data_IF_105169697532
#
_entry.id   IF_105169697532
#
_cell.length_a   1.000
_cell.length_b   1.000
_cell.length_c   1.000
_cell.angle_alpha   90.00
_cell.angle_beta   90.00
_cell.angle_gamma   90.00
#
_symmetry.space_group_name_H-M   'P 1'
#
loop_
_entity.id
_entity.type
_entity.pdbx_description
1 polymer ?
#
# COMPACT_ATOMS: atom_id res chain seq x y z
N UNK A 1 -12.00 1.09 29.72
CA UNK A 1 -12.34 2.55 29.36
C UNK A 1 -11.08 2.99 28.78
N UNK A 2 -10.77 2.87 27.20
CA UNK A 2 -9.41 3.82 27.02
C UNK A 2 -9.36 4.95 27.47
N UNK A 3 -8.58 5.92 28.12
CA UNK A 3 -8.31 7.14 28.61
C UNK A 3 -7.78 7.84 27.91
N UNK A 4 -8.84 8.46 26.86
CA UNK A 4 -8.00 9.48 25.43
C UNK A 4 -7.16 10.31 26.01
N UNK A 5 -7.76 10.90 27.28
CA UNK A 5 -7.08 12.11 27.99
C UNK A 5 -5.49 11.60 28.73
N UNK A 6 -5.35 10.42 28.77
CA UNK A 6 -3.66 10.08 29.05
C UNK A 6 -3.07 10.45 27.81
N UNK A 7 -3.51 10.18 27.03
CA UNK A 7 -2.49 10.56 25.21
C UNK A 7 -1.83 11.77 25.97
N UNK A 8 -2.86 13.27 26.50
CA UNK A 8 -2.22 13.98 26.61
C UNK A 8 -1.64 14.51 27.86
N UNK A 9 -1.32 13.89 28.89
CA UNK A 9 -0.57 13.85 29.92
C UNK A 9 0.61 14.40 29.81
N UNK A 10 1.10 15.36 30.23
CA UNK A 10 2.47 16.69 30.16
C UNK A 10 3.70 15.87 30.48
N UNK A 11 3.61 14.11 30.48
CA UNK A 11 5.15 13.53 30.77
C UNK A 11 5.57 13.13 29.44
N UNK A 12 4.93 13.21 28.18
CA UNK A 12 5.32 12.55 26.80
C UNK A 12 6.35 13.78 25.98
N UNK A 13 6.61 14.71 26.45
CA UNK A 13 7.45 15.62 26.01
C UNK A 13 8.81 15.92 26.78
N UNK A 14 9.75 15.39 27.04
CA UNK A 14 10.84 16.41 27.79
C UNK A 14 10.68 17.84 27.11
N UNK A 15 11.42 18.18 28.06
CA UNK A 15 11.59 20.06 27.40
C UNK A 15 12.96 20.10 26.35
N UNK A 16 13.93 18.89 26.54
CA UNK A 16 14.26 18.85 25.19
C UNK A 16 13.85 18.33 24.06
N UNK A 17 12.79 17.40 24.03
CA UNK A 17 11.75 17.40 22.60
C UNK A 17 10.97 18.61 22.41
N UNK A 18 10.44 19.11 23.54
CA UNK A 18 9.87 20.65 23.12
C UNK A 18 10.73 21.74 22.13
N UNK A 19 11.55 21.81 23.02
CA UNK A 19 12.59 22.90 22.44
C UNK A 19 13.01 22.54 20.63
N UNK A 20 13.48 21.44 20.94
CA UNK A 20 13.62 20.47 19.52
C UNK A 20 11.89 21.02 18.38
N UNK A 21 10.94 20.86 18.83
CA UNK A 21 9.99 20.93 17.77
C UNK A 21 10.03 22.13 17.82
N UNK A 22 9.72 23.26 18.74
CA UNK A 22 10.01 24.75 18.60
C UNK A 22 11.15 25.11 17.59
N UNK A 23 12.06 24.52 17.28
CA UNK A 23 13.28 25.04 16.81
C UNK A 23 13.15 24.64 15.45
N UNK A 24 12.91 23.30 15.15
CA UNK A 24 12.78 22.72 14.26
C UNK A 24 11.44 23.62 13.23
N UNK A 25 10.07 24.00 13.88
CA UNK A 25 8.90 25.14 13.67
C UNK A 25 9.39 26.01 12.97
N UNK A 26 10.53 26.58 13.54
CA UNK A 26 10.78 28.31 13.36
C UNK A 26 11.95 27.95 12.49
N UNK A 27 12.67 27.20 12.13
CA UNK A 27 13.78 26.76 11.38
C UNK A 27 12.84 26.55 9.62
N UNK A 28 11.97 25.59 10.04
CA UNK A 28 11.14 25.24 8.45
C UNK A 28 10.55 26.74 8.21
N UNK A 29 9.45 27.24 9.21
CA UNK A 29 9.34 28.29 8.09
C UNK A 29 10.19 29.67 7.97
N UNK A 30 11.54 29.81 9.04
CA UNK A 30 12.55 30.94 8.49
C UNK A 30 13.11 30.46 7.16
N UNK A 31 13.61 29.42 7.21
CA UNK A 31 14.17 29.67 5.51
C UNK A 31 13.46 29.35 4.56
N UNK A 32 11.96 28.77 4.90
CA UNK A 32 10.88 29.36 3.91
C UNK A 32 10.44 30.70 3.60
N UNK A 33 10.75 31.72 4.54
CA UNK A 33 10.42 33.35 4.64
C UNK A 33 11.37 33.70 4.07
N UNK A 34 12.87 33.44 4.68
CA UNK A 34 13.99 33.97 3.94
C UNK A 34 13.66 33.93 2.56
N UNK A 35 13.48 32.45 1.60
CA UNK A 35 13.68 32.70 0.45
C UNK A 35 12.30 32.72 -0.40
N UNK A 36 11.22 33.22 0.20
CA UNK A 36 10.08 34.11 0.00
C UNK A 36 10.38 35.75 -0.76
N UNK A 37 11.52 36.32 0.02
CA UNK A 37 11.74 37.65 0.01
C UNK A 37 12.34 37.28 -1.46
N UNK A 38 13.59 36.82 -2.16
CA UNK A 38 13.93 37.19 -3.20
C UNK A 38 13.08 36.75 -4.37
N UNK A 39 12.10 35.06 -3.93
CA UNK A 39 11.35 35.01 -5.13
C UNK A 39 9.86 35.96 -5.10
N UNK A 40 9.47 36.74 -3.97
CA UNK A 40 8.20 37.54 -4.55
C UNK A 40 8.96 38.66 -5.29
N UNK A 41 10.50 39.39 -4.76
CA UNK A 41 10.96 40.97 -5.26
C UNK A 41 11.57 40.21 -7.11
N UNK A 42 11.87 39.55 -7.01
CA UNK A 42 11.93 38.79 -8.61
C UNK A 42 10.97 38.62 -9.45
N UNK A 43 9.55 38.12 -8.79
CA UNK A 43 8.99 37.27 -9.59
C UNK A 43 8.83 36.24 -9.86
N UNK A 44 9.76 35.25 -9.24
CA UNK A 44 10.21 33.86 -9.41
C UNK A 44 9.31 33.22 -8.99
N UNK A 45 9.73 31.39 -9.39
CA UNK A 45 8.64 30.35 -8.87
C UNK A 45 10.57 29.29 -9.01
N UNK A 46 11.02 29.53 -9.38
CA UNK A 46 12.36 29.03 -9.63
C UNK A 46 13.13 28.16 -8.19
N UNK A 47 12.96 29.38 -7.09
CA UNK A 47 13.23 28.90 -5.69
C UNK A 47 12.15 28.06 -4.81
N UNK A 48 11.15 28.04 -5.17
CA UNK A 48 10.29 27.35 -4.83
C UNK A 48 10.45 25.79 -4.08
N UNK A 49 10.71 24.79 -5.56
CA UNK A 49 11.08 23.72 -5.21
C UNK A 49 12.23 23.63 -4.64
N UNK A 50 13.66 24.28 -4.81
CA UNK A 50 14.80 24.48 -4.61
C UNK A 50 14.28 24.63 -3.16
N UNK A 51 13.71 25.51 -2.50
CA UNK A 51 13.49 25.58 -0.62
C UNK A 51 13.17 24.66 -0.20
N UNK A 52 12.09 23.95 -0.72
CA UNK A 52 11.18 22.47 -0.05
C UNK A 52 12.36 21.69 0.04
N UNK A 53 12.96 21.23 -0.80
CA UNK A 53 13.90 19.84 -0.39
C UNK A 53 15.26 20.48 0.31
N UNK A 54 15.77 22.07 0.27
CA UNK A 54 16.92 22.44 1.36
C UNK A 54 16.39 22.52 2.73
N UNK A 55 14.64 22.76 2.87
CA UNK A 55 14.60 22.68 3.77
C UNK A 55 14.62 21.44 5.01
N UNK A 56 13.98 20.28 4.14
CA UNK A 56 13.93 18.76 4.52
C UNK A 56 15.63 18.69 5.32
N UNK A 57 16.73 18.69 3.89
CA UNK A 57 17.98 18.12 4.48
C UNK A 57 18.85 19.05 5.84
N UNK A 58 18.38 20.42 5.83
CA UNK A 58 18.39 21.40 6.84
C UNK A 58 18.19 20.60 8.05
N UNK A 59 16.70 20.27 8.42
CA UNK A 59 16.01 20.22 9.49
C UNK A 59 16.35 18.77 9.90
N UNK A 60 16.80 17.60 8.47
CA UNK A 60 17.31 16.44 8.81
C UNK A 60 19.16 16.67 9.33
N UNK A 61 19.21 17.12 9.19
CA UNK A 61 20.96 17.40 9.38
C UNK A 61 21.08 17.80 10.72
N UNK A 62 20.51 18.60 11.39
CA UNK A 62 19.98 19.28 12.61
C UNK A 62 19.39 18.54 13.76
N UNK A 63 18.17 17.72 13.19
CA UNK A 63 18.32 16.28 13.47
C UNK A 63 18.92 15.53 14.00
N UNK A 64 19.32 14.81 13.05
CA UNK A 64 21.06 14.41 13.35
C UNK A 64 22.16 14.22 14.17
N UNK A 65 22.08 15.62 14.20
CA UNK A 65 23.51 16.47 15.50
C UNK A 65 22.56 16.69 16.83
N UNK A 66 21.65 16.54 16.80
CA UNK A 66 21.06 16.21 18.20
C UNK A 66 20.64 14.86 18.62
N UNK A 67 21.29 13.57 18.20
CA UNK A 67 20.91 12.10 18.12
C UNK A 67 22.40 12.04 18.19
N UNK A 68 22.37 10.86 18.63
CA UNK A 68 23.67 9.78 19.24
C UNK A 68 24.10 9.39 17.85
N UNK A 69 23.81 9.75 16.59
CA UNK A 69 24.85 9.44 15.32
C UNK A 69 25.23 8.27 15.27
N UNK A 70 23.99 7.06 15.50
CA UNK A 70 23.95 5.70 15.76
C UNK A 70 23.71 5.31 14.43
N UNK A 71 23.57 4.00 13.42
CA UNK A 71 23.90 3.63 12.58
C UNK A 71 22.23 4.07 12.07
N UNK A 72 21.09 4.04 12.74
CA UNK A 72 19.86 3.78 12.85
C UNK A 72 19.38 5.95 12.61
N UNK A 73 19.84 6.32 13.48
CA UNK A 73 19.98 8.15 12.99
C UNK A 73 20.62 8.40 11.64
N UNK A 74 21.45 7.68 11.52
CA UNK A 74 22.43 8.13 10.07
C UNK A 74 21.30 7.54 9.07
N UNK A 75 20.74 6.12 9.02
CA UNK A 75 19.99 5.59 7.71
C UNK A 75 18.73 6.70 8.00
N UNK A 76 17.97 7.07 8.90
CA UNK A 76 17.13 7.86 8.56
C UNK A 76 17.33 9.09 7.88
N UNK A 77 18.79 10.15 7.70
CA UNK A 77 18.87 10.95 7.52
C UNK A 77 19.08 10.71 6.14
N UNK A 78 20.02 9.18 5.88
CA UNK A 78 20.31 9.08 4.35
C UNK A 78 18.68 8.93 3.68
N UNK A 79 17.63 8.42 4.14
CA UNK A 79 16.60 7.96 3.86
C UNK A 79 15.57 9.55 2.98
N UNK A 80 15.74 10.88 4.49
CA UNK A 80 15.10 12.62 4.20
C UNK A 80 16.14 12.66 2.85
N UNK A 81 17.52 12.91 3.58
CA UNK A 81 18.42 13.49 2.00
C UNK A 81 18.42 12.97 0.56
N UNK A 82 18.43 11.46 0.76
CA UNK A 82 18.07 11.04 -1.03
C UNK A 82 17.01 11.49 -1.44
N UNK A 83 15.83 10.99 -0.92
CA UNK A 83 14.51 11.51 -1.17
C UNK A 83 14.58 13.03 -1.75
N UNK A 84 14.97 13.86 -0.30
CA UNK A 84 15.02 15.39 -1.23
C UNK A 84 16.34 16.04 -1.83
N UNK A 85 17.32 15.80 -1.85
CA UNK A 85 17.84 15.71 -3.20
C UNK A 85 17.62 15.22 -4.36
N UNK A 86 17.23 13.60 -4.87
CA UNK A 86 16.56 13.53 -6.10
C UNK A 86 15.48 14.22 -6.37
N UNK A 87 14.78 14.74 -5.58
CA UNK A 87 13.39 15.29 -5.62
C UNK A 87 13.55 16.98 -6.08
N UNK A 88 14.82 17.34 -5.23
CA UNK A 88 14.83 18.83 -5.79
C UNK A 88 15.93 19.22 -7.28
N UNK A 89 16.89 18.12 -6.90
CA UNK A 89 17.27 18.23 -8.36
C UNK A 89 16.40 18.22 -9.81
N UNK A 90 15.62 16.64 -9.58
CA UNK A 90 14.88 16.61 -10.78
C UNK A 90 13.51 17.55 -11.00
N UNK A 91 13.14 17.99 -10.10
CA UNK A 91 12.33 19.62 -9.90
C UNK A 91 13.40 21.01 -10.67
N UNK A 92 14.46 21.10 -9.94
CA UNK A 92 15.52 22.15 -10.31
C UNK A 92 15.58 21.72 -12.29
N UNK A 93 16.28 20.37 -12.41
CA UNK A 93 16.06 20.35 -14.10
C UNK A 93 14.38 20.49 -14.83
N UNK A 94 13.59 20.29 -14.47
CA UNK A 94 12.74 20.34 -14.81
C UNK A 94 12.28 21.78 -15.12
N UNK A 95 12.18 22.90 -14.24
CA UNK A 95 11.61 24.36 -14.16
C UNK A 95 12.94 24.74 -14.98
N UNK A 96 14.10 24.66 -15.12
CA UNK A 96 15.16 25.63 -16.50
C UNK A 96 14.69 25.30 -17.07
N UNK A 97 14.21 24.10 -17.68
CA UNK A 97 13.69 23.79 -19.27
C UNK A 97 12.37 24.24 -19.32
N UNK A 98 11.53 24.30 -18.59
CA UNK A 98 10.40 24.45 -18.55
C UNK A 98 10.27 26.02 -19.17
N UNK A 99 11.28 26.65 -17.74
CA UNK A 99 11.18 27.97 -18.31
C UNK A 99 10.34 28.62 -16.99
N UNK A 100 9.48 28.57 -16.70
CA UNK A 100 7.72 29.09 -15.85
C UNK A 100 6.59 28.18 -15.35
N UNK A 101 6.78 28.29 -14.24
CA UNK A 101 5.41 27.52 -13.92
C UNK A 101 4.32 27.95 -13.91
N UNK A 102 3.38 28.00 -14.99
CA UNK A 102 2.34 28.37 -14.63
C UNK A 102 1.06 27.79 -13.75
N UNK A 103 1.57 27.46 -12.20
CA UNK A 103 0.56 27.46 -11.22
C UNK A 103 0.72 28.48 -10.64
N UNK A 104 1.99 29.06 -10.65
CA UNK A 104 1.98 30.51 -9.79
C UNK A 104 1.47 31.93 -10.55
N UNK A 105 1.20 31.60 -11.75
CA UNK A 105 1.14 32.67 -12.60
C UNK A 105 -0.09 34.01 -12.03
N UNK A 106 -1.00 33.27 -11.44
CA UNK A 106 -1.74 34.24 -10.57
C UNK A 106 -1.56 34.48 -9.33
N UNK A 107 -0.38 33.89 -8.47
CA UNK A 107 0.31 33.86 -7.06
C UNK A 107 1.32 34.86 -7.23
N UNK A 108 1.90 35.00 -7.83
CA UNK A 108 3.38 36.09 -7.77
C UNK A 108 2.99 37.60 -7.45
N UNK A 109 2.11 37.71 -8.22
CA UNK A 109 1.31 39.62 -8.12
C UNK A 109 1.13 39.70 -6.94
N UNK A 110 0.47 38.76 -5.95
CA UNK A 110 -0.40 39.45 -4.91
C UNK A 110 0.81 38.44 -3.65
N UNK A 111 1.03 39.48 -2.46
CA UNK A 111 2.02 39.12 -1.57
C UNK A 111 1.67 38.06 -0.57
N UNK A 112 0.50 38.29 -0.35
CA UNK A 112 -0.93 37.25 0.54
C UNK A 112 -0.52 35.70 -0.03
N UNK A 113 -1.00 35.45 -1.63
CA UNK A 113 -1.28 34.43 -2.03
C UNK A 113 -0.20 33.51 -2.41
N UNK A 114 1.04 34.62 -3.18
CA UNK A 114 2.33 33.81 -2.97
C UNK A 114 2.74 33.78 -1.37
N UNK A 115 2.97 34.28 -0.37
CA UNK A 115 3.38 34.20 0.74
C UNK A 115 2.60 32.94 1.70
N UNK A 116 1.36 32.87 1.45
CA UNK A 116 0.55 31.88 1.76
C UNK A 116 1.17 30.05 1.68
N UNK A 117 1.55 29.92 0.10
CA UNK A 117 2.04 29.02 -0.47
C UNK A 117 3.52 28.79 0.72
N UNK A 118 4.51 30.01 0.32
CA UNK A 118 5.53 29.56 1.15
C UNK A 118 5.14 29.00 2.53
N UNK A 119 4.30 29.92 3.72
CA UNK A 119 4.34 29.42 4.53
C UNK A 119 3.50 28.15 4.99
N UNK A 120 2.95 27.62 3.76
CA UNK A 120 2.20 26.48 3.64
C UNK A 120 3.21 25.22 3.80
N UNK A 121 4.23 25.40 2.56
CA UNK A 121 5.18 24.56 2.43
C UNK A 121 6.23 24.57 3.68
N UNK A 122 6.51 25.59 4.39
CA UNK A 122 7.42 25.22 5.86
C UNK A 122 6.75 24.38 6.74
N UNK A 123 5.25 24.60 6.73
CA UNK A 123 4.68 23.96 7.84
C UNK A 123 4.43 22.45 7.56
N UNK A 124 3.97 22.11 5.80
CA UNK A 124 4.43 20.69 5.72
C UNK A 124 5.49 20.21 6.07
N UNK A 125 6.72 20.76 5.82
CA UNK A 125 8.03 19.84 5.50
C UNK A 125 7.89 19.91 7.65
N UNK A 126 7.22 20.68 8.44
CA UNK A 126 7.48 20.59 9.85
C UNK A 126 6.47 19.23 9.99
N UNK A 127 4.99 19.26 9.55
CA UNK A 127 4.40 18.11 9.66
C UNK A 127 4.63 16.81 9.58
N UNK A 128 5.40 16.69 8.49
CA UNK A 128 6.08 15.74 7.78
C UNK A 128 6.83 14.79 8.42
N UNK A 129 7.90 16.22 9.48
CA UNK A 129 9.18 15.73 10.21
C UNK A 129 8.98 15.42 11.75
N UNK A 130 7.97 15.35 11.89
CA UNK A 130 7.53 15.64 13.47
C UNK A 130 7.75 13.79 13.81
N UNK A 131 7.67 12.54 13.41
CA UNK A 131 8.05 11.29 13.68
C UNK A 131 9.82 11.05 13.74
N UNK A 132 10.63 12.12 12.84
CA UNK A 132 11.30 11.90 12.48
C UNK A 132 12.53 12.35 13.54
N UNK A 133 11.56 13.94 14.12
CA UNK A 133 12.11 14.92 15.50
C UNK A 133 12.06 13.66 16.66
N UNK A 134 11.09 12.95 16.75
CA UNK A 134 11.01 12.03 17.85
C UNK A 134 12.20 10.51 17.79
N UNK A 135 12.69 9.87 16.66
CA UNK A 135 13.42 9.18 16.41
C UNK A 135 14.68 9.97 16.66
N UNK A 136 15.50 10.72 16.22
CA UNK A 136 16.35 11.67 16.62
C UNK A 136 16.57 11.65 18.35
N UNK A 137 15.71 12.01 18.85
CA UNK A 137 15.64 12.03 19.92
C UNK A 137 15.24 10.33 20.72
N UNK A 138 15.33 9.84 20.18
CA UNK A 138 15.63 8.23 20.99
C UNK A 138 16.78 7.51 20.74
N UNK A 139 16.94 6.44 21.55
CA UNK A 139 17.80 5.65 21.88
C UNK A 139 18.07 4.32 20.93
N UNK A 140 17.19 4.44 20.10
CA UNK A 140 16.94 3.18 19.12
C UNK A 140 18.05 2.68 18.26
N UNK A 141 18.67 1.39 18.39
CA UNK A 141 19.88 0.81 18.09
C UNK A 141 19.75 -0.70 16.81
N UNK A 142 18.44 -1.06 17.88
CA UNK A 142 18.41 -2.55 17.17
C UNK A 142 17.02 -2.53 16.27
N UNK A 143 17.20 -2.81 14.70
CA UNK A 143 16.12 -3.01 13.41
C UNK A 143 15.36 -4.40 13.93
N UNK A 144 14.22 -4.08 13.64
CA UNK A 144 13.02 -5.45 13.72
C UNK A 144 12.54 -5.77 12.55
N UNK A 145 11.38 -6.09 12.71
CA UNK A 145 11.08 -6.50 11.18
C UNK A 145 10.57 -5.54 10.43
N UNK A 146 9.81 -4.58 11.36
CA UNK A 146 8.93 -3.75 10.95
C UNK A 146 10.43 -2.47 10.31
N UNK A 147 11.42 -2.61 11.03
CA UNK A 147 11.83 -1.67 10.22
C UNK A 147 12.56 -1.56 9.02
N UNK A 148 12.89 -3.23 9.20
CA UNK A 148 13.52 -3.72 7.37
C UNK A 148 12.09 -3.40 6.47
N UNK A 149 10.96 -3.51 7.05
CA UNK A 149 9.86 -3.22 6.06
C UNK A 149 9.45 -1.97 5.67
N UNK A 150 9.93 -1.04 6.82
CA UNK A 150 9.74 0.11 6.40
C UNK A 150 11.11 0.77 5.34
N UNK A 151 12.06 0.21 5.48
CA UNK A 151 12.96 0.24 4.36
C UNK A 151 13.01 -0.09 3.43
N UNK A 152 12.04 -1.08 3.37
CA UNK A 152 11.53 -1.79 1.92
C UNK A 152 10.81 -1.05 0.71
N UNK A 153 10.31 -0.56 1.81
CA UNK A 153 8.96 0.45 1.07
C UNK A 153 9.46 1.31 0.93
N UNK A 154 10.17 2.12 1.83
CA UNK A 154 11.13 3.16 1.08
C UNK A 154 11.81 3.00 -0.13
N UNK A 155 12.67 1.96 -0.59
CA UNK A 155 13.02 1.97 -1.37
C UNK A 155 12.11 1.70 -2.41
N UNK A 156 11.67 0.89 -2.47
CA UNK A 156 10.04 0.42 -3.48
C UNK A 156 9.87 1.81 -3.61
N UNK A 157 8.78 3.05 -2.97
CA UNK A 157 8.70 4.48 -3.42
C UNK A 157 9.61 5.16 -3.86
N UNK A 158 11.00 5.27 -3.85
CA UNK A 158 11.85 5.68 -4.33
C UNK A 158 12.09 5.10 -5.59
N UNK A 159 12.12 3.69 -5.89
CA UNK A 159 12.27 3.43 -7.31
C UNK A 159 10.58 3.77 -8.29
N UNK A 160 9.26 3.71 -7.44
CA UNK A 160 8.39 4.10 -8.38
C UNK A 160 8.06 5.62 -8.63
N UNK A 161 8.65 6.73 -7.79
CA UNK A 161 8.82 7.82 -7.90
C UNK A 161 10.12 7.87 -8.75
N UNK A 162 11.22 7.46 -8.66
CA UNK A 162 12.24 8.00 -10.14
C UNK A 162 11.89 7.82 -11.39
N UNK A 163 11.16 6.27 -11.87
CA UNK A 163 11.11 5.66 -12.91
C UNK A 163 9.80 6.53 -13.08
N UNK A 164 8.37 6.24 -12.08
CA UNK A 164 7.51 7.33 -12.98
C UNK A 164 8.23 8.71 -13.32
N UNK A 165 8.84 9.55 -12.98
CA UNK A 165 8.99 11.57 -13.36
C UNK A 165 10.02 10.87 -14.70
N UNK A 166 10.88 9.59 -14.40
CA UNK A 166 11.56 9.61 -15.90
C UNK A 166 11.00 9.55 -17.05
N UNK A 167 10.14 8.53 -16.30
CA UNK A 167 9.34 8.04 -17.83
C UNK A 167 8.29 8.88 -18.63
N UNK A 168 7.64 10.10 -17.44
CA UNK A 168 7.04 11.09 -17.81
C UNK A 168 8.20 12.16 -18.63
N UNK A 169 9.13 12.41 -18.34
CA UNK A 169 10.16 13.50 -18.84
C UNK A 169 10.67 12.96 -20.01
N UNK A 170 10.62 10.98 -20.34
CA UNK A 170 11.43 11.00 -21.82
C UNK A 170 10.07 11.06 -22.60
N UNK A 171 8.82 11.10 -22.23
CA UNK A 171 7.31 11.01 -22.70
C UNK A 171 7.66 12.59 -23.28
N UNK A 172 7.39 13.16 -22.94
CA UNK A 172 6.95 14.61 -22.75
C UNK A 172 8.25 15.59 -23.76
N UNK A 173 9.71 14.82 -23.38
CA UNK A 173 10.84 15.15 -24.42
C UNK A 173 10.41 14.43 -26.08
N UNK A 174 9.84 14.10 -26.43
CA UNK A 174 9.72 13.69 -27.37
C UNK A 174 8.49 14.24 -28.60
N UNK A 175 8.84 14.78 -29.59
CA UNK A 175 8.39 15.05 -30.33
C UNK A 175 6.75 14.91 -30.90
N UNK A 176 7.17 13.32 -31.46
CA UNK A 176 5.70 12.69 -31.67
C UNK A 176 4.91 12.38 -30.28
N UNK A 177 4.83 12.38 -29.02
CA UNK A 177 4.16 12.42 -28.20
C UNK A 177 3.70 14.28 -28.14
N UNK A 178 3.98 15.05 -28.81
CA UNK A 178 3.58 16.57 -28.21
C UNK A 178 1.58 16.46 -28.42
N UNK A 179 1.18 17.24 -27.66
CA UNK A 179 -0.48 17.22 -27.46
C UNK A 179 -0.74 15.87 -26.61
N UNK A 180 -0.03 14.90 -26.56
CA UNK A 180 -0.94 13.67 -25.85
C UNK A 180 -0.47 13.38 -24.62
N UNK A 181 -1.18 12.75 -23.35
CA UNK A 181 -0.57 11.94 -22.07
C UNK A 181 0.35 11.08 -21.96
N UNK A 182 0.64 10.75 -20.61
CA UNK A 182 1.53 9.84 -20.97
C UNK A 182 0.98 8.50 -20.14
N UNK A 183 0.87 7.36 -21.16
CA UNK A 183 0.18 6.22 -20.39
C UNK A 183 1.04 5.10 -20.95
N UNK A 184 2.61 5.32 -20.95
CA UNK A 184 3.37 4.39 -20.96
C UNK A 184 4.30 3.27 -19.42
N UNK A 185 4.51 2.34 -19.32
CA UNK A 185 5.53 1.73 -18.13
C UNK A 185 4.06 1.89 -16.97
N UNK A 186 4.90 2.55 -16.09
CA UNK A 186 4.13 2.30 -14.74
C UNK A 186 2.66 3.69 -15.24
N UNK A 187 2.43 4.30 -15.77
CA UNK A 187 1.43 5.58 -16.47
C UNK A 187 0.49 4.84 -16.90
N UNK A 188 0.83 3.12 -17.25
CA UNK A 188 -0.37 2.58 -18.13
C UNK A 188 -1.28 1.86 -16.77
N UNK A 189 -0.70 1.77 -16.09
CA UNK A 189 -1.49 1.10 -14.66
C UNK A 189 -1.86 2.36 -13.72
N UNK A 190 -1.04 3.39 -13.10
CA UNK A 190 -1.39 4.24 -11.99
C UNK A 190 -1.05 5.40 -13.27
N UNK A 191 -2.94 6.50 -12.65
CA UNK A 191 -2.47 8.08 -13.65
C UNK A 191 -1.20 8.96 -13.11
N UNK A 192 -0.94 8.50 -11.78
CA UNK A 192 0.20 8.99 -10.91
C UNK A 192 0.90 8.45 -9.87
N UNK A 193 1.85 7.86 -10.37
CA UNK A 193 2.87 6.66 -10.16
C UNK A 193 3.87 7.35 -9.47
N UNK A 194 4.06 8.82 -9.36
CA UNK A 194 4.95 9.55 -8.94
C UNK A 194 4.81 9.87 -7.57
N UNK A 195 3.35 10.23 -7.69
CA UNK A 195 2.57 10.09 -6.43
C UNK A 195 2.97 8.96 -5.38
N UNK A 196 2.20 7.80 -6.25
CA UNK A 196 2.48 6.73 -5.41
C UNK A 196 3.62 6.74 -4.92
N UNK A 197 4.70 6.49 -5.42
CA UNK A 197 5.79 6.74 -5.09
C UNK A 197 6.65 7.73 -3.62
N UNK A 198 5.83 8.93 -3.68
CA UNK A 198 6.52 9.84 -2.61
C UNK A 198 5.53 9.30 -1.27
N UNK A 199 4.46 8.81 -1.77
CA UNK A 199 3.28 8.51 -0.60
C UNK A 199 3.98 7.07 0.40
N UNK A 200 4.57 6.15 -0.59
CA UNK A 200 5.48 5.05 -0.10
C UNK A 200 6.57 5.49 0.77
N UNK A 201 7.36 6.45 0.33
CA UNK A 201 8.21 6.96 0.87
C UNK A 201 8.03 7.72 2.11
N UNK A 202 7.17 8.22 2.70
CA UNK A 202 6.50 8.60 4.16
C UNK A 202 6.38 7.24 4.75
N UNK A 203 5.26 6.84 4.19
CA UNK A 203 4.82 5.23 4.78
C UNK A 203 6.40 4.95 5.40
N UNK A 204 7.17 4.37 4.29
CA UNK A 204 8.52 3.73 4.36
C UNK A 204 9.04 4.30 5.60
N UNK A 205 9.52 5.93 5.61
CA UNK A 205 10.32 6.16 6.52
C UNK A 205 9.34 6.30 7.87
N UNK A 206 8.00 6.32 7.99
CA UNK A 206 7.43 6.19 9.04
C UNK A 206 7.33 4.76 9.94
N UNK A 207 7.33 3.64 9.19
CA UNK A 207 7.29 2.33 9.49
C UNK A 207 8.83 1.76 9.78
N UNK A 208 9.95 2.43 9.57
CA UNK A 208 11.11 2.34 9.69
C UNK A 208 11.08 2.67 11.02
N UNK A 209 10.87 3.97 11.77
CA UNK A 209 11.34 4.49 13.00
C UNK A 209 10.14 4.02 13.99
N UNK A 210 8.98 3.41 13.44
CA UNK A 210 7.87 3.52 14.17
C UNK A 210 8.53 2.23 15.73
N UNK A 211 9.03 1.72 15.65
CA UNK A 211 9.72 0.71 16.54
C UNK A 211 10.38 1.13 17.39
N UNK A 212 10.78 2.49 17.57
CA UNK A 212 11.50 3.17 18.35
C UNK A 212 10.61 4.40 19.31
N UNK A 213 9.14 4.48 18.58
CA UNK A 213 8.41 5.16 19.34
C UNK A 213 7.37 4.35 20.03
N UNK A 214 7.08 5.61 21.53
CA UNK A 214 5.96 4.55 22.67
C UNK A 214 4.78 5.26 21.12
N UNK A 215 3.67 4.70 22.37
CA UNK A 215 2.50 4.49 21.80
C UNK A 215 1.69 6.47 21.58
N UNK A 216 1.71 7.06 22.69
CA UNK A 216 1.73 8.22 21.89
C UNK A 216 2.09 8.90 20.64
N UNK A 217 3.92 8.95 20.80
CA UNK A 217 4.85 9.37 20.14
C UNK A 217 4.64 8.80 18.38
N UNK A 218 3.85 6.90 18.41
CA UNK A 218 3.24 7.12 17.54
C UNK A 218 2.15 7.47 16.53
N UNK A 219 1.32 7.91 17.39
CA UNK A 219 0.42 8.36 16.63
C UNK A 219 0.34 9.56 16.55
N UNK A 220 0.73 10.37 17.07
CA UNK A 220 1.35 11.84 17.02
C UNK A 220 2.34 11.88 15.64
N UNK A 221 2.70 10.52 15.59
CA UNK A 221 3.88 10.65 14.40
C UNK A 221 3.08 10.13 12.94
N UNK A 222 2.05 9.40 13.22
CA UNK A 222 1.12 9.08 12.11
C UNK A 222 0.36 10.04 11.03
N UNK A 223 0.29 11.35 12.01
CA UNK A 223 -0.02 12.19 11.08
C UNK A 223 0.69 13.09 9.80
N UNK A 224 2.49 12.57 10.04
CA UNK A 224 2.95 13.01 8.81
C UNK A 224 2.64 12.01 7.73
N UNK A 225 2.63 11.09 7.15
CA UNK A 225 1.86 10.03 5.98
C UNK A 225 0.56 10.62 5.92
N UNK A 226 -0.09 10.28 6.74
CA UNK A 226 -1.65 10.94 6.38
C UNK A 226 -1.59 11.97 6.12
N UNK A 227 -1.27 13.14 6.55
CA UNK A 227 -1.16 14.75 6.37
C UNK A 227 -0.77 14.66 4.45
N UNK A 228 0.59 14.33 4.37
CA UNK A 228 0.97 14.23 2.98
C UNK A 228 0.29 13.63 2.04
N UNK A 229 -0.09 12.43 2.17
CA UNK A 229 -0.98 11.44 1.39
C UNK A 229 -2.42 12.39 1.43
N UNK A 230 -3.25 13.23 2.27
CA UNK A 230 -4.44 13.94 2.60
C UNK A 230 -4.14 14.92 1.00
N UNK A 231 -2.93 15.91 1.23
CA UNK A 231 -2.63 16.94 0.62
C UNK A 231 -2.43 16.73 -0.55
N UNK A 232 -1.73 15.31 -1.36
CA UNK A 232 -1.47 15.05 -2.29
C UNK A 232 -2.65 14.02 -2.99
N UNK A 233 -3.68 13.66 -2.26
CA UNK A 233 -4.80 12.81 -2.82
C UNK A 233 -5.88 13.91 -2.72
N UNK A 234 -6.09 14.94 -2.03
CA UNK A 234 -7.53 15.98 -1.70
C UNK A 234 -7.12 17.42 -2.66
N UNK A 235 -6.40 18.17 -1.77
CA UNK A 235 -5.84 19.63 -1.61
C UNK A 235 -4.97 20.06 -3.02
N UNK A 236 -3.79 18.97 -2.88
CA UNK A 236 -2.56 19.83 -4.31
C UNK A 236 -2.20 18.27 -5.17
N UNK A 237 -1.58 18.42 -5.84
CA UNK A 237 -1.02 17.69 -6.35
C UNK A 237 -1.90 17.19 -7.59
N UNK A 238 -2.82 15.73 -7.06
CA UNK A 238 -3.57 14.46 -7.94
C UNK A 238 -4.95 15.74 -8.62
N UNK A 239 -5.59 16.25 -7.73
CA UNK A 239 -6.84 17.09 -7.88
C UNK A 239 -6.47 17.94 -9.14
N UNK A 240 -5.23 19.00 -9.39
CA UNK A 240 -5.19 20.41 -9.72
C UNK A 240 -4.72 19.40 -11.13
N UNK A 241 -3.49 18.44 -11.04
CA UNK A 241 -3.29 17.99 -12.34
C UNK A 241 -4.44 17.29 -13.22
N UNK A 242 -5.45 16.46 -12.49
CA UNK A 242 -6.51 15.31 -13.01
C UNK A 242 -7.96 16.64 -13.77
N UNK A 243 -7.45 18.03 -13.08
CA UNK A 243 -8.09 19.29 -13.45
C UNK A 243 -7.83 19.83 -15.30
N UNK A 244 -6.58 19.79 -14.66
CA UNK A 244 -6.06 19.97 -16.37
C UNK A 244 -5.70 19.36 -16.83
N UNK A 245 -5.58 18.27 -16.97
CA UNK A 245 -5.61 16.99 -17.68
C UNK A 245 -6.86 16.94 -18.32
N UNK A 246 -8.10 16.93 -17.90
CA UNK A 246 -9.55 16.93 -18.11
C UNK A 246 -9.75 17.90 -18.83
N UNK A 247 -9.15 19.07 -18.75
CA UNK A 247 -9.24 20.51 -19.64
C UNK A 247 -8.80 20.27 -20.78
N UNK A 248 -7.53 19.56 -21.12
CA UNK A 248 -6.94 19.27 -22.17
C UNK A 248 -7.38 18.30 -22.95
N UNK A 249 -7.57 17.03 -22.15
CA UNK A 249 -7.96 15.95 -23.19
C UNK A 249 -9.20 15.78 -22.57
N UNK A 250 -9.86 15.74 -22.16
CA UNK A 250 -11.53 15.35 -21.59
C UNK A 250 -12.25 14.70 -22.11
N UNK A 251 -12.46 15.41 -23.57
CA UNK A 251 -13.11 15.26 -24.90
C UNK A 251 -12.30 14.27 -25.58
N UNK A 252 -11.71 13.76 -25.66
CA UNK A 252 -10.67 12.73 -26.35
C UNK A 252 -11.25 11.46 -26.00
N UNK A 253 -11.82 10.74 -26.81
CA UNK A 253 -11.95 9.41 -26.63
C UNK A 253 -10.72 8.33 -25.87
N UNK A 254 -10.11 8.18 -26.74
CA UNK A 254 -8.93 7.32 -25.52
C UNK A 254 -8.41 7.79 -24.73
N UNK A 255 -8.92 9.40 -23.95
CA UNK A 255 -8.02 9.93 -22.99
C UNK A 255 -9.50 9.01 -21.53
N UNK A 256 -10.36 9.30 -22.21
CA UNK A 256 -11.72 8.82 -21.67
C UNK A 256 -11.27 7.06 -21.40
N UNK A 257 -10.99 6.29 -22.05
CA UNK A 257 -10.98 4.89 -22.29
C UNK A 257 -9.39 5.21 -21.43
N UNK A 258 -8.60 5.18 -21.57
CA UNK A 258 -7.39 5.63 -20.65
C UNK A 258 -7.85 6.42 -19.03
N UNK A 259 -8.38 6.89 -18.45
CA UNK A 259 -8.96 7.16 -17.57
C UNK A 259 -9.99 6.27 -16.79
N UNK A 260 -10.65 5.61 -17.79
CA UNK A 260 -10.99 4.32 -17.19
C UNK A 260 -10.94 3.21 -17.04
N UNK A 261 -9.56 2.82 -17.68
CA UNK A 261 -9.60 1.94 -17.09
C UNK A 261 -7.79 1.63 -16.55
N UNK A 262 -7.28 2.75 -15.69
CA UNK A 262 -5.71 2.96 -14.73
C UNK A 262 -6.41 3.91 -13.63
N UNK A 263 -6.04 2.98 -12.90
CA UNK A 263 -6.54 3.28 -11.11
C UNK A 263 -5.81 5.23 -10.97
N UNK A 264 -6.24 6.00 -10.21
CA UNK A 264 -5.45 6.74 -9.60
C UNK A 264 -3.70 6.50 -9.05
N UNK A 265 -3.99 6.22 -8.22
CA UNK A 265 -2.55 5.20 -7.53
C UNK A 265 -1.84 3.92 -7.56
N UNK A 266 -3.30 2.98 -7.71
CA UNK A 266 -3.10 1.84 -7.54
C UNK A 266 -3.51 1.28 -9.06
N UNK A 267 -2.73 -0.08 -9.65
CA UNK A 267 -4.19 -0.60 -10.87
C UNK A 267 -5.63 -0.35 -10.60
N UNK A 268 -6.45 -0.01 -11.37
CA UNK A 268 -8.16 0.15 -11.01
C UNK A 268 -8.30 -1.17 -10.51
N UNK A 269 -8.12 -2.42 -10.72
CA UNK A 269 -8.90 -3.45 -10.00
C UNK A 269 -8.05 -4.55 -8.84
N UNK A 270 -6.87 -3.39 -8.27
CA UNK A 270 -6.45 -3.85 -7.12
C UNK A 270 -7.05 -4.24 -5.70
N UNK A 271 -8.00 -3.18 -5.90
CA UNK A 271 -9.01 -3.52 -3.98
C UNK A 271 -9.72 -5.20 -4.38
N UNK A 272 -10.72 -4.98 -5.78
CA UNK A 272 -11.06 -6.36 -6.16
C UNK A 272 -10.19 -7.83 -5.83
N UNK A 273 -9.40 -7.46 -6.55
CA UNK A 273 -8.24 -8.83 -6.53
C UNK A 273 -7.90 -9.29 -5.15
N UNK A 274 -7.51 -8.28 -4.46
CA UNK A 274 -7.25 -8.32 -2.91
C UNK A 274 -8.73 -9.09 -2.33
N UNK A 275 -9.64 -8.43 -2.55
CA UNK A 275 -10.68 -9.16 -1.77
C UNK A 275 -11.23 -10.15 -2.41
N UNK A 276 -10.98 -10.72 -3.60
CA UNK A 276 -10.95 -12.02 -4.05
C UNK A 276 -9.92 -12.76 -3.76
N UNK A 277 -8.76 -12.66 -3.05
CA UNK A 277 -7.79 -13.38 -2.59
C UNK A 277 -8.49 -13.52 -0.94
N UNK A 278 -8.59 -12.63 -0.57
CA UNK A 278 -9.10 -12.18 1.04
C UNK A 278 -9.98 -13.39 1.33
N UNK A 279 -11.15 -13.30 0.90
CA UNK A 279 -12.45 -13.94 1.09
C UNK A 279 -12.05 -15.49 1.17
N UNK A 280 -11.38 -16.19 0.46
CA UNK A 280 -11.45 -17.66 0.41
C UNK A 280 -9.96 -17.93 1.66
N UNK A 281 -9.01 -16.88 1.78
CA UNK A 281 -7.95 -17.02 3.09
C UNK A 281 -9.19 -16.81 4.30
N UNK A 282 -9.91 -16.26 4.70
CA UNK A 282 -10.48 -15.81 5.70
C UNK A 282 -11.27 -16.77 6.13
N UNK A 283 -11.89 -17.46 4.97
CA UNK A 283 -12.70 -18.71 5.42
C UNK A 283 -11.76 -19.63 5.55
N UNK A 284 -10.40 -19.87 5.33
CA UNK A 284 -9.79 -21.26 5.44
C UNK A 284 -9.15 -20.84 6.80
N UNK A 285 -8.61 -19.58 6.78
CA UNK A 285 -8.56 -19.20 8.97
C UNK A 285 -10.10 -19.65 9.54
N UNK A 286 -10.84 -19.59 9.76
CA UNK A 286 -11.97 -19.86 9.91
C UNK A 286 -11.77 -21.08 10.41
N UNK A 287 -11.70 -22.15 9.26
CA UNK A 287 -12.09 -23.38 9.10
C UNK A 287 -10.66 -24.01 9.64
N UNK A 288 -9.64 -23.19 10.00
CA UNK A 288 -7.87 -23.27 10.60
C UNK A 288 -8.59 -23.83 11.95
N UNK A 289 -9.12 -22.08 12.60
CA UNK A 289 -8.95 -22.81 13.54
C UNK A 289 -10.09 -23.48 14.49
N UNK A 290 -10.96 -24.08 13.72
CA UNK A 290 -11.81 -25.44 14.33
C UNK A 290 -10.86 -26.07 13.94
N UNK A 291 -10.35 -26.72 13.11
CA UNK A 291 -9.34 -27.81 12.75
C UNK A 291 -8.05 -28.03 14.28
N UNK A 292 -7.90 -26.54 14.55
CA UNK A 292 -6.58 -26.17 15.60
C UNK A 292 -7.42 -27.07 16.96
N UNK A 293 -8.50 -27.31 17.29
CA UNK A 293 -9.35 -27.74 18.37
C UNK A 293 -9.23 -29.13 18.50
N UNK A 294 -8.71 -29.72 17.67
CA UNK A 294 -9.14 -31.48 17.97
C UNK A 294 -7.53 -32.13 17.26
N UNK A 295 -6.61 -30.74 16.56
CA UNK A 295 -5.93 -31.49 15.72
C UNK A 295 -4.65 -32.04 16.57
N UNK A 296 -4.33 -32.01 17.47
CA UNK A 296 -3.20 -31.93 18.33
C UNK A 296 -3.39 -33.32 19.45
N UNK A 297 -4.79 -33.40 19.65
CA UNK A 297 -5.18 -34.53 20.83
C UNK A 297 -5.99 -35.53 19.90
N UNK A 298 -7.50 -35.46 19.58
CA UNK A 298 -7.95 -36.60 18.75
C UNK A 298 -7.72 -37.33 17.53
N UNK A 299 -7.21 -36.05 16.76
CA UNK A 299 -6.29 -36.60 15.30
C UNK A 299 -5.38 -37.41 15.50
N UNK A 300 -4.37 -37.17 16.57
CA UNK A 300 -3.01 -37.90 16.56
C UNK A 300 -4.04 -39.60 16.94
N UNK A 301 -4.91 -39.70 17.86
CA UNK A 301 -5.27 -41.25 18.70
C UNK A 301 -5.96 -41.50 17.36
N UNK A 302 -6.69 -41.18 15.90
CA UNK A 302 -7.46 -41.84 14.86
C UNK A 302 -6.46 -42.68 14.24
N UNK A 303 -6.69 -43.76 13.72
CA UNK A 303 -5.95 -44.41 13.17
C UNK A 303 -6.08 -44.02 11.68
N UNK A 304 -5.00 -43.92 11.13
CA UNK A 304 -4.49 -43.30 9.71
C UNK A 304 -3.70 -44.41 8.76
N UNK A 305 -4.21 -44.30 7.80
CA UNK A 305 -3.03 -44.74 6.61
C UNK A 305 -2.01 -44.77 6.57
N UNK A 306 -1.21 -45.10 6.02
CA UNK A 306 0.72 -44.79 6.03
C UNK A 306 1.02 -44.03 4.44
N UNK A 307 -0.22 -43.49 3.67
CA UNK A 307 0.15 -42.88 2.90
C UNK A 307 -0.98 -41.03 3.31
N UNK A 308 -1.29 -41.27 4.42
CA UNK A 308 -1.53 -39.67 4.91
C UNK A 308 -0.47 -39.27 5.64
N UNK A 309 -0.27 -37.62 4.66
CA UNK A 309 0.44 -36.78 4.52
C UNK A 309 0.74 -36.25 5.58
N UNK A 310 2.40 -35.95 6.22
CA UNK A 310 2.99 -34.92 7.42
C UNK A 310 1.59 -33.80 7.61
N UNK A 311 1.32 -33.65 9.05
CA UNK A 311 0.67 -32.70 9.36
C UNK A 311 0.72 -31.26 9.01
N UNK A 312 2.23 -30.87 8.64
CA UNK A 312 2.73 -29.47 7.77
C UNK A 312 2.31 -28.93 6.29
N UNK A 313 1.87 -30.14 5.80
CA UNK A 313 1.80 -30.00 4.26
C UNK A 313 0.62 -29.65 3.92
N UNK A 314 -0.24 -29.41 4.83
CA UNK A 314 -1.45 -29.48 4.53
C UNK A 314 -1.87 -27.81 4.91
N UNK A 315 -1.32 -27.00 6.00
CA UNK A 315 -1.41 -25.57 5.78
C UNK A 315 -0.73 -24.60 4.39
N UNK A 316 0.93 -25.11 3.73
CA UNK A 316 1.14 -24.27 2.51
C UNK A 316 0.32 -24.81 1.39
N UNK A 317 -0.78 -25.87 1.53
CA UNK A 317 -1.65 -26.70 0.00
C UNK A 317 -2.59 -25.98 0.34
N UNK A 318 -3.32 -26.00 1.88
CA UNK A 318 -4.21 -24.60 1.33
C UNK A 318 -4.80 -23.48 1.16
N UNK A 319 -3.25 -23.35 1.81
CA UNK A 319 -3.07 -21.14 1.85
C UNK A 319 -2.77 -20.91 -0.41
N UNK A 320 -2.25 -22.27 -0.60
CA UNK A 320 -1.75 -21.96 -2.21
C UNK A 320 -3.15 -21.94 -2.83
N UNK A 321 -3.83 -22.98 -2.46
CA UNK A 321 -5.02 -23.26 -2.93
C UNK A 321 -6.35 -22.00 -2.82
N UNK A 322 -6.15 -21.65 -2.06
CA UNK A 322 -7.38 -19.97 -1.79
C UNK A 322 -6.66 -19.02 -2.12
N UNK A 323 -5.76 -18.71 -2.54
CA UNK A 323 -5.15 -18.09 -3.27
C UNK A 323 -5.33 -17.97 -5.09
N UNK A 324 -5.26 -19.33 -5.29
CA UNK A 324 -5.62 -19.66 -6.62
C UNK A 324 -7.03 -19.35 -6.62
N UNK A 325 -7.58 -19.92 -5.84
CA UNK A 325 -9.50 -19.83 -5.97
C UNK A 325 -9.32 -18.15 -5.71
N UNK A 326 -9.36 -17.25 -5.38
CA UNK A 326 -9.29 -16.09 -5.43
C UNK A 326 -8.95 -15.17 -6.50
N UNK A 327 -8.15 -15.86 -7.25
CA UNK A 327 -7.76 -14.83 -8.58
C UNK A 327 -8.64 -15.37 -9.42
N UNK A 328 -8.79 -17.23 -9.19
CA UNK A 328 -9.86 -17.59 -10.22
C UNK A 328 -11.28 -16.66 -10.09
N UNK A 329 -11.58 -17.01 -8.92
CA UNK A 329 -12.93 -15.46 -8.82
C UNK A 329 -12.51 -13.52 -9.17
N UNK A 330 -11.73 -13.99 -8.86
CA UNK A 330 -11.11 -12.26 -9.50
C UNK A 330 -11.31 -12.31 -10.94
N UNK A 331 -10.98 -13.06 -11.93
CA UNK A 331 -10.70 -13.48 -13.11
C UNK A 331 -12.07 -13.35 -13.62
N UNK A 332 -12.93 -14.39 -12.90
CA UNK A 332 -14.40 -14.39 -13.41
C UNK A 332 -15.10 -12.55 -13.30
N UNK A 333 -15.02 -12.43 -12.23
CA UNK A 333 -14.99 -10.82 -11.48
C UNK A 333 -15.06 -9.87 -12.55
N UNK A 334 -14.58 -9.81 -12.63
CA UNK A 334 -13.16 -9.09 -14.20
C UNK A 334 -14.11 -8.72 -15.45
N UNK A 335 -14.54 -9.80 -15.74
CA UNK A 335 -15.39 -10.29 -17.18
C UNK A 335 -17.34 -9.51 -16.54
N UNK A 336 -17.50 -9.43 -15.42
CA UNK A 336 -18.99 -8.94 -15.21
C UNK A 336 -19.75 -7.97 -15.92
N UNK A 337 -19.64 -7.55 -16.81
CA UNK A 337 -20.18 -7.13 -17.97
C UNK A 337 -21.25 -8.55 -19.09
N UNK A 338 -20.54 -9.47 -18.47
CA UNK A 338 -21.05 -10.48 -19.80
C UNK A 338 -21.80 -11.67 -18.43
N UNK A 339 -22.94 -12.76 -19.46
CA UNK A 339 -23.88 -13.46 -18.60
C UNK A 339 -22.87 -14.92 -18.83
N UNK A 340 -23.19 -15.87 -17.94
CA UNK A 340 -24.16 -16.02 -16.63
C UNK A 340 -23.36 -15.52 -15.35
N UNK A 341 -22.51 -14.67 -15.13
CA UNK A 341 -21.52 -14.42 -13.74
C UNK A 341 -21.85 -14.42 -12.59
N UNK A 342 -23.13 -14.12 -12.25
CA UNK A 342 -23.80 -14.60 -10.89
C UNK A 342 -24.23 -16.13 -10.52
N UNK A 343 -24.58 -16.75 -11.13
CA UNK A 343 -24.32 -18.16 -11.51
C UNK A 343 -23.12 -18.63 -11.09
N UNK A 344 -22.02 -18.36 -11.42
CA UNK A 344 -20.64 -18.91 -11.38
C UNK A 344 -20.20 -18.53 -9.90
N UNK A 345 -20.37 -17.46 -9.72
CA UNK A 345 -20.18 -17.06 -8.20
C UNK A 345 -20.75 -17.44 -7.04
N UNK A 346 -22.20 -17.09 -7.85
CA UNK A 346 -23.18 -18.33 -6.64
C UNK A 346 -22.43 -19.43 -6.51
N UNK A 347 -22.06 -20.81 -7.11
CA UNK A 347 -21.61 -21.96 -7.74
C UNK A 347 -20.19 -21.97 -6.10
N UNK A 348 -19.39 -20.68 -6.92
CA UNK A 348 -18.14 -20.36 -6.06
C UNK A 348 -18.67 -20.46 -4.70
N UNK A 349 -19.45 -19.36 -4.32
CA UNK A 349 -19.82 -18.95 -3.09
C UNK A 349 -20.24 -20.25 -2.33
N UNK A 350 -21.16 -21.07 -2.49
CA UNK A 350 -21.46 -22.68 -2.07
C UNK A 350 -20.14 -23.33 -2.03
N UNK A 351 -19.22 -23.58 -3.17
CA UNK A 351 -18.22 -24.62 -2.30
C UNK A 351 -17.42 -24.04 -1.33
N UNK A 352 -16.98 -23.06 -0.98
CA UNK A 352 -16.26 -21.82 0.13
C UNK A 352 -17.53 -22.40 1.47
N UNK A 353 -18.14 -22.46 1.38
CA UNK A 353 -19.12 -22.86 3.00
C UNK A 353 -19.26 -24.34 2.99
N UNK A 354 -19.14 -24.94 2.09
CA UNK A 354 -18.81 -26.65 1.81
C UNK A 354 -17.85 -26.51 2.88
N UNK A 355 -16.70 -26.26 2.21
CA UNK A 355 -14.89 -26.04 2.26
C UNK A 355 -14.60 -25.74 4.17
N UNK A 356 -15.54 -24.69 4.58
CA UNK A 356 -15.30 -24.74 5.88
C UNK A 356 -16.27 -25.45 6.70
N UNK A 357 -17.57 -25.80 6.20
CA UNK A 357 -18.35 -27.29 7.00
C UNK A 357 -17.57 -28.36 6.91
N UNK A 358 -17.15 -28.47 6.17
CA UNK A 358 -15.82 -30.16 6.29
C UNK A 358 -14.98 -29.62 7.45
N UNK A 359 -14.58 -28.77 7.76
CA UNK A 359 -13.80 -28.75 9.28
C UNK A 359 -14.64 -28.93 10.31
N UNK A 360 -15.13 -27.98 10.53
CA UNK A 360 -16.59 -28.15 11.44
C UNK A 360 -16.84 -29.62 11.78
N UNK A 361 -17.06 -30.47 10.96
CA UNK A 361 -17.79 -31.60 10.88
C UNK A 361 -16.41 -32.92 11.09
N UNK A 362 -15.70 -32.28 10.26
CA UNK A 362 -14.54 -33.46 10.91
C UNK A 362 -13.67 -33.37 11.82
N UNK A 363 -13.38 -31.92 12.09
CA UNK A 363 -12.53 -31.62 13.74
C UNK A 363 -13.40 -30.94 14.52
N UNK A 364 -14.26 -30.42 14.23
CA UNK A 364 -15.50 -29.87 15.30
C UNK A 364 -15.75 -31.50 16.06
N UNK A 365 -16.92 -31.66 15.07
CA UNK A 365 -18.02 -32.68 15.34
C UNK A 365 -17.54 -34.07 15.75
N UNK A 366 -16.14 -34.15 15.45
CA UNK A 366 -15.13 -35.51 15.39
C UNK A 366 -15.86 -36.53 14.68
N UNK A 367 -16.77 -36.33 13.33
CA UNK A 367 -17.50 -36.88 12.50
C UNK A 367 -17.11 -37.32 11.49
N UNK A 368 -16.06 -37.87 11.37
CA UNK A 368 -15.52 -38.48 9.70
C UNK A 368 -16.50 -38.66 8.48
N UNK A 369 -17.69 -40.05 8.92
CA UNK A 369 -18.76 -40.71 8.19
C UNK A 369 -19.71 -39.26 7.59
N UNK A 370 -20.00 -37.86 8.52
CA UNK A 370 -20.48 -37.22 7.87
C UNK A 370 -20.18 -36.43 7.46
N UNK A 371 -18.26 -35.54 7.67
CA UNK A 371 -17.67 -35.27 6.92
C UNK A 371 -17.13 -35.78 5.17
N UNK A 372 -17.04 -37.15 5.00
CA UNK A 372 -16.87 -38.22 4.30
C UNK A 372 -18.41 -37.32 3.11
N UNK A 373 -19.31 -37.72 3.38
CA UNK A 373 -20.39 -37.16 2.56
C UNK A 373 -20.58 -36.05 2.43
N UNK A 374 -20.21 -34.91 2.99
CA UNK A 374 -19.82 -33.45 2.83
C UNK A 374 -18.89 -33.20 1.78
N UNK A 375 -17.57 -34.14 1.88
CA UNK A 375 -16.84 -33.63 1.15
C UNK A 375 -16.74 -34.38 0.03
N UNK A 376 -18.09 -34.94 -0.55
CA UNK A 376 -18.02 -35.51 -2.22
C UNK A 376 -19.27 -34.76 -2.78
N UNK A 377 -20.26 -34.02 -1.48
CA UNK A 377 -21.03 -32.61 -2.20
C UNK A 377 -20.16 -31.75 -2.63
N UNK A 378 -19.00 -31.25 -1.66
CA UNK A 378 -17.73 -30.41 -1.98
C UNK A 378 -17.68 -30.44 -3.23
N UNK A 379 -16.62 -31.68 -3.75
CA UNK A 379 -15.78 -32.17 -4.59
C UNK A 379 -17.24 -31.69 -6.24
N UNK A 380 -18.47 -32.24 -5.86
CA UNK A 380 -18.91 -32.17 -7.11
C UNK A 380 -19.33 -30.82 -7.28
N UNK A 381 -19.53 -29.97 -6.01
CA UNK A 381 -19.77 -28.52 -6.19
C UNK A 381 -18.59 -27.62 -6.76
N UNK A 382 -16.94 -28.04 -6.59
CA UNK A 382 -15.94 -27.67 -7.38
C UNK A 382 -15.90 -27.61 -8.80
N UNK A 383 -16.55 -29.15 -9.05
CA UNK A 383 -16.15 -29.57 -10.41
C UNK A 383 -17.29 -28.62 -11.11
N UNK A 384 -18.69 -28.10 -10.62
CA UNK A 384 -19.68 -27.22 -11.04
C UNK A 384 -19.01 -25.94 -11.41
N UNK A 385 -18.48 -25.66 -10.46
CA UNK A 385 -17.98 -24.22 -10.46
C UNK A 385 -16.69 -24.32 -11.50
N UNK A 386 -16.03 -25.16 -11.88
CA UNK A 386 -14.93 -25.10 -12.77
C UNK A 386 -15.62 -24.93 -14.15
N UNK A 387 -16.60 -25.69 -13.96
CA UNK A 387 -17.66 -25.66 -15.42
C UNK A 387 -18.21 -24.87 -15.88
N UNK A 388 -18.79 -24.06 -14.84
CA UNK A 388 -19.39 -22.37 -15.18
C UNK A 388 -18.29 -21.72 -15.02
N UNK A 389 -16.69 -21.50 -14.81
CA UNK A 389 -15.77 -20.74 -15.06
C UNK A 389 -15.39 -21.16 -16.15
N UNK A 390 -15.40 -22.20 -16.63
CA UNK A 390 -14.95 -22.65 -18.70
C UNK A 390 -15.91 -21.50 -19.48
N UNK A 391 -16.81 -21.28 -19.04
CA UNK A 391 -17.37 -20.75 -19.95
C UNK A 391 -17.27 -19.26 -20.08
N UNK A 392 -16.43 -18.95 -19.03
CA UNK A 392 -16.53 -16.86 -18.78
C UNK A 392 -14.95 -16.85 -19.29
N UNK A 393 -14.06 -17.68 -18.64
CA UNK A 393 -12.60 -17.55 -18.40
C UNK A 393 -11.95 -19.36 -18.47
N UNK A 394 -11.15 -19.18 -19.42
CA UNK A 394 -10.51 -20.41 -19.55
C UNK A 394 -9.01 -20.90 -18.36
N UNK A 395 -8.78 -19.51 -18.30
CA UNK A 395 -7.60 -19.31 -16.96
C UNK A 395 -8.13 -19.33 -15.99
N UNK A 396 -9.05 -18.90 -15.53
CA UNK A 396 -10.23 -19.02 -13.90
C UNK A 396 -10.74 -20.69 -14.13
N UNK A 397 -10.90 -21.09 -15.05
CA UNK A 397 -11.56 -22.66 -14.64
C UNK A 397 -10.24 -23.84 -14.49
N UNK A 398 -9.16 -23.34 -14.86
CA UNK A 398 -7.72 -24.54 -14.64
C UNK A 398 -6.90 -24.08 -13.81
N UNK A 399 -7.16 -22.64 -13.41
CA UNK A 399 -6.53 -22.33 -11.56
C UNK A 399 -7.64 -23.41 -10.84
N UNK A 400 -8.74 -23.89 -10.87
CA UNK A 400 -9.43 -25.02 -10.44
C UNK A 400 -9.24 -26.45 -10.11
N UNK A 401 -8.32 -26.92 -11.00
CA UNK A 401 -7.92 -27.98 -11.35
C UNK A 401 -6.75 -28.20 -9.86
N UNK A 402 -5.78 -27.67 -9.50
CA UNK A 402 -5.05 -28.28 -8.41
C UNK A 402 -6.31 -28.36 -7.43
N UNK A 403 -7.51 -27.49 -6.88
CA UNK A 403 -8.22 -27.64 -5.73
C UNK A 403 -8.96 -28.72 -5.97
N UNK A 404 -9.60 -29.22 -7.78
CA UNK A 404 -9.94 -30.60 -8.04
C UNK A 404 -9.12 -31.93 -7.50
N UNK A 405 -7.98 -31.81 -8.00
CA UNK A 405 -7.35 -33.07 -7.63
C UNK A 405 -6.88 -32.95 -5.98
N UNK A 406 -6.82 -32.09 -4.99
CA UNK A 406 -6.62 -32.22 -3.88
C UNK A 406 -8.02 -32.01 -3.14
N UNK A 407 -9.05 -32.04 -3.37
CA UNK A 407 -10.34 -32.88 -2.90
C UNK A 407 -10.43 -33.84 -2.78
N UNK A 408 -9.96 -34.33 -4.31
CA UNK A 408 -10.08 -35.81 -4.69
C UNK A 408 -9.42 -36.86 -3.76
N UNK A 409 -8.35 -36.01 -3.41
CA UNK A 409 -7.13 -37.10 -2.60
C UNK A 409 -7.51 -36.82 -1.00
N UNK A 410 -8.29 -35.70 -0.65
CA UNK A 410 -8.49 -35.71 0.54
C UNK A 410 -9.84 -36.25 0.91
N UNK A 411 -10.74 -36.40 -0.12
CA UNK A 411 -12.05 -37.37 -0.24
C UNK A 411 -11.54 -38.95 -0.06
N UNK A 412 -10.77 -39.34 -0.57
CA UNK A 412 -10.24 -41.22 -0.50
C UNK A 412 -9.68 -40.88 1.03
N UNK A 413 -8.43 -40.14 1.53
CA UNK A 413 -7.94 -39.96 2.85
C UNK A 413 -9.20 -39.90 3.73
N UNK A 414 -10.43 -39.12 3.98
CA UNK A 414 -11.46 -38.86 4.52
C UNK A 414 -12.43 -40.44 4.72
N UNK A 415 -12.13 -40.89 3.58
CA UNK A 415 -13.13 -42.84 3.41
C UNK A 415 -12.23 -43.17 4.34
N UNK A 416 -11.01 -43.84 4.11
CA UNK A 416 -9.93 -44.39 4.39
C UNK A 416 -10.01 -44.47 6.77
N UNK A 417 -9.99 -43.18 6.52
CA UNK A 417 -9.85 -42.59 7.92
C UNK A 417 -11.27 -42.85 8.48
N UNK A 418 -12.27 -43.15 8.04
CA UNK A 418 -13.82 -43.23 8.34
C UNK A 418 -13.71 -44.65 8.67
N UNK A 419 -13.06 -45.55 7.43
CA UNK A 419 -13.00 -47.26 7.32
C UNK A 419 -12.59 -47.80 8.68
N UNK A 420 -10.99 -46.45 9.11
CA UNK A 420 -9.94 -47.38 10.26
C UNK A 420 -10.67 -47.19 11.85
N UNK A 421 -11.86 -46.65 12.01
CA UNK A 421 -12.20 -45.95 13.21
C UNK A 421 -14.00 -45.60 13.18
#
# INVERSE_FOLDING_TARGET
MFDFLSIFAPDYLSATIMNNFVLIFTMTLGINLIMFIPAYLFKTDKLTDISYSITFVVVAIFGLMQSSMNLAHILLFLMIFIWAFRLGTYLLLRIRKIGKDNRFDSMRESIVKFGSFWVLQGITVFVVLIPSTYFYNSNFEKFNLLSYLGLLIWILGMLIESIGDYQKTKFINNPINKGKWVNTGFWKYSRHPNYLGEILVWIGVYLFILPALNNGQALIGLISPVFITTLLLFVSGIPLLEKSANKKWGNVHDYALYKNNTGILLPKNTFPLLLSIGIPLLIGMIGGLVTATSVGNWFVEVSKPDWNPPGWIFGPVWTSLYVLMGIASYLIWKQRSKKPIKIALGFYGVQLLLNMLWSILFFGLKNPQLAFFEIIVLLIMIIFTKLAFLKIDKIAAILMIPYIGWVSFATLLNFTIWQLN
#
